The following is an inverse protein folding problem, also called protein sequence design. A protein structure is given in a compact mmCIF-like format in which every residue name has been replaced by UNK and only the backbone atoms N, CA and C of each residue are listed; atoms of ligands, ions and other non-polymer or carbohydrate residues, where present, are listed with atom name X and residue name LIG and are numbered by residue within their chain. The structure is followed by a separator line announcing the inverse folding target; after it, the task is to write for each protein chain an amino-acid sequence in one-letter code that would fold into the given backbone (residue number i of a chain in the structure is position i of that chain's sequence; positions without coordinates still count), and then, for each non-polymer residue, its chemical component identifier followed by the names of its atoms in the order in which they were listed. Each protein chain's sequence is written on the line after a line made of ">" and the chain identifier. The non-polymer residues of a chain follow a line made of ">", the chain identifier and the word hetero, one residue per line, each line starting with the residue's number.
data_IF_942542556672
#
_entry.id   IF_942542556672
#
_cell.length_a   1.000
_cell.length_b   1.000
_cell.length_c   1.000
_cell.angle_alpha   90.00
_cell.angle_beta   90.00
_cell.angle_gamma   90.00
#
_symmetry.space_group_name_H-M   'P 1'
#
loop_
_entity.id
_entity.type
_entity.pdbx_description
1 polymer ?
#
# COMPACT_ATOMS: atom_id res chain seq x y z
N UNK A 1 -9.58 11.65 29.91
CA UNK A 1 -9.19 13.07 29.26
C UNK A 1 -8.64 12.33 27.87
N UNK A 2 -9.19 12.69 26.94
CA UNK A 2 -8.47 12.64 25.44
C UNK A 2 -6.69 12.78 25.46
N UNK A 3 -6.43 12.01 25.03
CA UNK A 3 -5.01 12.14 24.67
C UNK A 3 -4.74 13.00 23.77
N UNK A 4 -4.05 14.10 23.77
CA UNK A 4 -3.64 14.70 23.00
C UNK A 4 -2.03 14.18 22.32
N UNK A 5 -2.31 14.25 21.30
CA UNK A 5 -1.06 13.32 20.56
C UNK A 5 -0.13 14.50 19.97
N UNK A 6 0.91 14.31 19.28
CA UNK A 6 1.66 15.22 19.18
C UNK A 6 1.53 15.17 17.16
N UNK A 7 2.37 16.15 16.44
CA UNK A 7 1.84 16.52 14.75
C UNK A 7 2.34 14.72 13.93
N UNK A 8 3.57 14.24 14.66
CA UNK A 8 4.11 13.18 13.97
C UNK A 8 3.02 11.74 14.21
N UNK A 9 2.60 11.64 15.36
CA UNK A 9 2.01 10.76 16.01
C UNK A 9 0.40 10.63 15.31
N UNK A 10 0.04 11.77 14.84
CA UNK A 10 -1.21 12.33 14.11
C UNK A 10 -1.31 12.07 12.70
N UNK A 11 -0.28 12.18 12.29
CA UNK A 11 -0.04 12.01 10.62
C UNK A 11 0.33 10.03 10.73
N UNK A 12 0.78 9.83 11.68
CA UNK A 12 0.59 8.00 12.09
C UNK A 12 -0.47 7.45 12.21
N UNK A 13 -1.44 8.12 12.95
CA UNK A 13 -2.90 7.73 13.26
C UNK A 13 -3.44 7.62 11.98
N UNK A 14 -3.40 8.81 11.38
CA UNK A 14 -3.97 9.26 9.70
C UNK A 14 -3.54 8.13 8.90
N UNK A 15 -2.47 7.57 8.89
CA UNK A 15 -1.77 6.56 8.24
C UNK A 15 -2.61 5.19 8.66
N UNK A 16 -2.91 5.40 9.53
CA UNK A 16 -3.75 3.97 10.29
C UNK A 16 -5.14 4.24 9.88
N UNK A 17 -5.61 4.86 9.97
CA UNK A 17 -7.18 5.01 9.90
C UNK A 17 -7.13 4.67 8.51
N UNK A 18 -6.47 5.20 7.44
CA UNK A 18 -6.20 5.09 6.03
C UNK A 18 -6.65 3.55 5.69
N UNK A 19 -5.27 2.92 6.56
CA UNK A 19 -4.94 1.44 6.55
C UNK A 19 -6.13 0.56 6.66
N UNK A 20 -7.05 1.11 8.08
CA UNK A 20 -8.06 0.50 8.54
C UNK A 20 -9.42 0.78 7.50
N UNK A 21 -9.49 1.76 6.70
CA UNK A 21 -10.06 1.76 5.52
C UNK A 21 -10.23 0.70 4.41
N UNK A 22 -8.77 0.41 4.12
CA UNK A 22 -8.52 -1.00 3.03
C UNK A 22 -8.77 -1.70 3.73
N UNK A 23 -9.17 -2.59 4.99
CA UNK A 23 -9.19 -3.23 5.45
C UNK A 23 -10.94 -3.41 5.35
N UNK A 24 -11.30 -2.38 5.90
CA UNK A 24 -13.01 -2.72 5.83
C UNK A 24 -13.83 -2.95 4.21
N UNK A 25 -12.81 -2.57 2.99
CA UNK A 25 -13.51 -2.86 2.39
C UNK A 25 -13.90 -4.48 1.71
N UNK A 26 -13.01 -5.32 2.59
CA UNK A 26 -13.32 -6.70 2.44
C UNK A 26 -14.89 -7.40 2.92
N UNK A 27 -15.50 -6.15 3.23
CA UNK A 27 -16.73 -6.50 4.10
C UNK A 27 -18.28 -6.34 2.91
N UNK A 28 -17.39 -5.17 2.09
CA UNK A 28 -18.50 -4.78 1.12
C UNK A 28 -18.30 -5.67 -0.51
N UNK A 29 -17.01 -5.85 -0.76
CA UNK A 29 -16.80 -6.30 -1.87
C UNK A 29 -17.66 -8.03 -1.77
N UNK A 30 -18.80 -8.55 -2.07
CA UNK A 30 -18.97 -9.38 -2.71
C UNK A 30 -18.69 -9.38 -3.78
N UNK A 31 -18.13 -10.77 -4.43
CA UNK A 31 -17.50 -10.89 -6.02
C UNK A 31 -18.71 -10.73 -6.88
N UNK A 32 -18.51 -10.02 -8.06
CA UNK A 32 -19.43 -9.31 -9.14
C UNK A 32 -19.83 -10.65 -9.77
N UNK A 33 -20.57 -10.62 -9.11
CA UNK A 33 -21.81 -11.95 -9.82
C UNK A 33 -22.80 -11.07 -10.69
N UNK A 34 -22.39 -10.53 -11.75
CA UNK A 34 -23.12 -10.30 -12.57
C UNK A 34 -23.56 -8.62 -12.67
N UNK A 35 -23.03 -7.46 -12.60
CA UNK A 35 -23.64 -6.63 -12.92
C UNK A 35 -23.58 -5.55 -11.49
N UNK A 36 -23.03 -6.28 -10.67
CA UNK A 36 -22.68 -5.47 -9.25
C UNK A 36 -22.29 -3.93 -9.56
N UNK A 37 -23.08 -3.22 -9.21
CA UNK A 37 -22.54 -1.66 -9.31
C UNK A 37 -21.22 -1.46 -8.27
N UNK A 38 -20.29 -1.32 -8.27
CA UNK A 38 -19.15 -0.77 -7.80
C UNK A 38 -19.58 0.32 -6.43
N UNK A 39 -19.26 0.23 -5.13
CA UNK A 39 -20.06 0.55 -4.23
C UNK A 39 -19.37 2.09 -4.45
N UNK A 40 -20.34 2.83 -4.85
CA UNK A 40 -19.63 4.30 -5.17
C UNK A 40 -19.59 4.56 -3.40
N UNK A 41 -18.60 5.36 -3.25
CA UNK A 41 -17.71 5.54 -1.55
C UNK A 41 -18.81 7.27 -1.42
N UNK A 42 -19.24 7.11 -0.05
CA UNK A 42 -20.14 8.01 0.31
C UNK A 42 -19.58 9.43 -0.04
N UNK A 43 -20.09 10.84 -0.29
CA UNK A 43 -20.16 12.49 -0.74
C UNK A 43 -18.55 12.17 0.63
N UNK A 44 -18.79 11.97 1.59
CA UNK A 44 -18.03 12.28 2.98
C UNK A 44 -16.62 11.42 2.74
N UNK A 45 -16.33 10.64 2.32
CA UNK A 45 -15.22 9.92 2.24
C UNK A 45 -14.12 10.60 1.10
N UNK A 46 -15.42 10.77 -0.20
CA UNK A 46 -14.42 11.11 -1.48
C UNK A 46 -14.03 12.72 -1.38
N UNK A 47 -14.95 13.37 -0.30
CA UNK A 47 -14.49 14.38 -0.06
C UNK A 47 -13.21 14.99 1.09
N UNK A 48 -13.07 13.96 1.78
CA UNK A 48 -11.90 13.68 2.99
C UNK A 48 -10.70 12.99 1.88
N UNK A 49 -10.85 12.02 1.29
CA UNK A 49 -9.64 11.93 0.36
C UNK A 49 -8.91 13.14 -0.51
N UNK A 50 -9.82 13.75 -1.29
CA UNK A 50 -9.43 15.26 -2.23
C UNK A 50 -9.30 15.72 -1.43
N UNK A 51 -9.36 15.99 0.07
CA UNK A 51 -8.86 17.08 0.85
C UNK A 51 -7.39 16.71 1.17
N UNK A 52 -7.28 15.22 1.75
CA UNK A 52 -5.63 14.88 1.86
C UNK A 52 -4.96 14.54 0.45
N UNK A 53 -5.02 14.95 -0.31
CA UNK A 53 -4.14 14.74 -1.83
C UNK A 53 -4.38 16.12 -2.33
N UNK A 54 -4.96 16.64 -1.84
CA UNK A 54 -4.72 18.15 -2.20
C UNK A 54 -4.16 19.20 -1.13
N UNK A 55 -3.80 18.50 -0.10
CA UNK A 55 -2.83 18.87 1.34
C UNK A 55 -1.50 18.25 0.99
N UNK A 56 -1.03 17.31 -0.31
CA UNK A 56 -0.01 17.07 -0.56
C UNK A 56 0.66 15.51 0.08
N UNK A 57 0.11 15.11 0.38
CA UNK A 57 0.01 13.89 1.82
C UNK A 57 -0.19 12.83 0.30
N UNK A 58 0.32 11.64 0.87
CA UNK A 58 0.50 10.49 0.06
C UNK A 58 -0.67 9.89 0.38
N UNK A 59 -1.70 8.51 -0.61
CA UNK A 59 -2.53 7.92 -0.60
C UNK A 59 -2.08 6.83 -1.44
N UNK A 60 -2.41 6.15 -0.63
CA UNK A 60 -2.23 4.10 -0.85
C UNK A 60 -3.37 3.37 -0.73
N UNK A 61 -3.86 2.82 -1.86
CA UNK A 61 -4.86 1.84 -2.18
C UNK A 61 -4.16 0.45 -2.54
N UNK A 62 -4.63 -0.70 -2.33
CA UNK A 62 -4.80 -1.98 -2.75
C UNK A 62 -6.14 -2.57 -3.21
N UNK A 63 -5.85 -3.57 -3.88
CA UNK A 63 -7.48 -4.55 -4.48
C UNK A 63 -8.13 -3.40 -5.38
N UNK A 64 -10.01 -3.39 -4.96
CA UNK A 64 -10.75 -2.67 -5.30
C UNK A 64 -10.41 -1.43 -4.17
N UNK A 65 -9.73 -1.06 -3.82
CA UNK A 65 -9.20 0.64 -3.10
C UNK A 65 -9.13 1.75 -4.46
N UNK A 66 -8.56 1.26 -5.14
CA UNK A 66 -8.36 2.12 -6.32
C UNK A 66 -9.76 2.45 -7.63
N UNK A 67 -10.88 1.91 -6.83
CA UNK A 67 -12.26 1.73 -7.62
C UNK A 67 -12.57 3.28 -6.81
N UNK A 68 -12.40 3.02 -5.02
CA UNK A 68 -12.98 4.23 -4.22
C UNK A 68 -12.22 5.52 -4.89
N UNK A 69 -11.18 5.13 -5.11
CA UNK A 69 -9.98 6.79 -5.35
C UNK A 69 -10.30 6.85 -6.80
N UNK A 70 -10.59 5.85 -7.74
CA UNK A 70 -11.41 6.70 -9.05
C UNK A 70 -12.63 7.47 -9.10
N UNK A 71 -13.40 7.22 -7.90
CA UNK A 71 -15.02 7.78 -7.67
C UNK A 71 -14.33 9.42 -7.41
N UNK A 72 -13.39 9.28 -6.58
CA UNK A 72 -13.26 10.88 -6.72
C UNK A 72 -13.06 11.75 -7.57
N UNK A 73 -12.03 11.59 -8.98
CA UNK A 73 -12.08 12.04 -10.12
C UNK A 73 -10.25 12.12 -10.42
N UNK A 74 -10.10 11.96 -9.54
CA UNK A 74 -8.62 11.99 -8.91
C UNK A 74 -7.73 11.24 -9.78
N UNK A 75 -7.55 9.93 -10.36
CA UNK A 75 -7.47 9.29 -11.30
C UNK A 75 -7.26 9.44 -12.65
N UNK A 76 -8.05 10.55 -13.09
CA UNK A 76 -8.76 11.13 -14.01
C UNK A 76 -7.44 11.74 -14.83
N UNK A 77 -6.83 10.96 -15.98
CA UNK A 77 -5.01 11.11 -16.80
C UNK A 77 -4.39 10.69 -15.90
N UNK A 78 -3.98 9.79 -14.80
CA UNK A 78 -3.09 8.83 -13.94
C UNK A 78 -2.81 7.55 -14.27
N UNK A 79 -1.87 7.15 -14.01
CA UNK A 79 -1.18 5.80 -14.08
C UNK A 79 -2.38 5.25 -12.78
N UNK A 80 -2.63 3.99 -13.10
CA UNK A 80 -3.13 3.29 -11.70
C UNK A 80 -3.42 1.70 -11.72
N UNK A 81 -2.81 1.08 -10.56
CA UNK A 81 -3.38 -0.44 -11.17
C UNK A 81 -4.74 -0.89 -10.17
N UNK A 82 -4.98 -2.43 -10.10
CA UNK A 82 -5.75 -2.83 -9.14
C UNK A 82 -5.93 -4.29 -9.26
N UNK A 83 -6.76 -5.06 -8.40
CA UNK A 83 -6.30 -6.83 -8.10
C UNK A 83 -6.87 -7.15 -9.63
N UNK A 84 -5.86 -8.48 -9.85
CA UNK A 84 -6.09 -9.38 -10.52
C UNK A 84 -7.41 -9.88 -11.08
N UNK A 85 -8.87 -10.19 -10.21
CA UNK A 85 -9.93 -10.44 -10.50
C UNK A 85 -10.19 -9.34 -10.77
N UNK A 86 -10.31 -7.53 -10.77
CA UNK A 86 -10.74 -6.48 -11.31
C UNK A 86 -10.10 -6.07 -12.99
N UNK A 87 -9.00 -7.18 -13.10
CA UNK A 87 -8.03 -7.00 -14.12
C UNK A 87 -8.21 -7.18 -15.54
N UNK A 88 -9.81 -7.87 -15.89
CA UNK A 88 -9.25 -8.06 -17.16
C UNK A 88 -9.24 -7.43 -18.34
N UNK A 89 -8.94 -6.36 -17.99
CA UNK A 89 -8.47 -5.03 -18.81
C UNK A 89 -7.50 -4.65 -18.98
N UNK A 90 -6.52 -4.18 -17.62
CA UNK A 90 -5.14 -4.18 -17.31
C UNK A 90 -4.04 -5.29 -17.54
N UNK A 91 -4.31 -6.08 -17.81
CA UNK A 91 -3.20 -7.74 -18.05
C UNK A 91 -2.56 -7.39 -19.25
N UNK A 92 -3.12 -6.62 -20.24
CA UNK A 92 -2.67 -6.88 -21.74
C UNK A 92 -1.50 -5.79 -21.69
N UNK A 93 -1.42 -4.84 -20.80
CA UNK A 93 -0.59 -3.51 -20.98
C UNK A 93 0.21 -3.25 -19.64
N UNK A 94 -0.48 -3.42 -18.39
CA UNK A 94 0.86 -3.06 -17.07
C UNK A 94 0.62 -4.44 -16.37
N UNK A 95 1.75 -5.11 -16.43
CA UNK A 95 2.30 -6.09 -15.84
C UNK A 95 2.91 -5.58 -14.16
N UNK A 96 2.78 -4.40 -13.70
CA UNK A 96 2.83 -4.19 -13.36
C UNK A 96 2.35 -3.73 -11.28
N UNK A 97 2.83 -4.67 -10.30
CA UNK A 97 2.56 -5.05 -8.96
C UNK A 97 2.02 -4.09 -8.31
N UNK A 98 2.54 -2.73 -8.66
CA UNK A 98 1.76 -1.21 -8.31
C UNK A 98 2.16 -0.14 -8.79
N UNK A 99 1.91 1.13 -8.93
CA UNK A 99 2.11 2.43 -9.88
C UNK A 99 2.16 3.37 -8.69
N UNK A 100 3.21 4.06 -9.04
CA UNK A 100 3.16 5.82 -8.21
C UNK A 100 2.96 6.66 -9.58
N UNK A 101 2.14 7.67 -9.53
CA UNK A 101 1.94 8.45 -9.73
C UNK A 101 1.61 9.80 -8.99
N UNK A 102 2.73 10.55 -8.97
CA UNK A 102 3.10 11.71 -7.64
C UNK A 102 2.18 11.53 -6.37
N UNK A 103 1.70 11.57 -5.64
CA UNK A 103 1.45 11.33 -4.43
C UNK A 103 0.71 10.28 -4.44
N UNK A 104 0.26 9.44 -5.23
CA UNK A 104 -1.41 8.51 -5.76
C UNK A 104 -0.31 7.10 -5.85
N UNK A 105 -0.65 6.20 -4.56
CA UNK A 105 0.17 4.63 -4.54
C UNK A 105 -1.11 4.21 -4.89
N UNK A 106 -0.88 2.84 -6.16
CA UNK A 106 -1.64 1.71 -6.31
C UNK A 106 -1.55 0.58 -6.43
N UNK A 107 -1.38 -0.04 -5.60
CA UNK A 107 -0.65 -1.58 -5.30
C UNK A 107 -2.39 -2.61 -6.21
N UNK A 108 -1.97 -3.70 -6.79
CA UNK A 108 -2.70 -4.41 -7.68
C UNK A 108 -3.62 -5.20 -5.90
N UNK A 109 -2.93 -6.29 -5.57
CA UNK A 109 -3.19 -7.31 -4.59
C UNK A 109 -2.90 -6.75 -3.13
N UNK A 110 -3.41 -7.71 -2.08
CA UNK A 110 -2.73 -7.14 -0.75
C UNK A 110 -1.49 -7.52 -0.39
N UNK A 111 -1.04 -8.67 -0.63
CA UNK A 111 0.65 -8.79 -0.68
C UNK A 111 1.52 -7.43 -1.65
N UNK A 112 1.05 -7.39 -2.69
CA UNK A 112 1.61 -6.64 -3.58
C UNK A 112 1.43 -4.97 -3.14
N UNK A 113 0.96 -4.55 -2.14
CA UNK A 113 0.63 -3.67 -1.28
C UNK A 113 1.64 -3.62 -0.51
N UNK A 114 1.38 -4.46 0.46
CA UNK A 114 2.84 -4.55 1.60
C UNK A 114 3.69 -4.27 0.81
N UNK A 115 4.43 -5.04 -0.30
CA UNK A 115 5.46 -4.69 -0.96
C UNK A 115 5.80 -3.38 -1.43
N UNK A 116 5.12 -2.56 -1.57
CA UNK A 116 4.77 -1.15 -2.20
C UNK A 116 4.79 -0.34 -0.87
N UNK A 117 4.42 -0.24 -0.13
CA UNK A 117 4.30 0.12 1.37
C UNK A 117 5.48 0.08 1.92
N UNK A 118 7.06 -1.04 1.80
CA UNK A 118 7.70 -1.23 2.23
C UNK A 118 9.28 -0.56 1.32
N UNK A 119 8.50 -0.28 0.24
CA UNK A 119 9.75 0.59 -0.94
C UNK A 119 9.10 1.56 -0.38
N UNK A 120 8.14 2.06 -0.42
CA UNK A 120 8.00 3.60 0.25
C UNK A 120 8.53 4.06 1.47
N UNK A 121 8.59 2.91 2.51
CA UNK A 121 9.23 3.37 3.58
C UNK A 121 10.61 3.71 3.23
N UNK A 122 10.98 2.71 2.90
CA UNK A 122 12.69 2.48 2.43
C UNK A 122 13.03 4.04 1.46
N UNK A 123 12.13 4.57 0.90
CA UNK A 123 12.71 6.03 0.18
C UNK A 123 12.10 6.85 1.35
N UNK A 124 11.63 6.95 2.04
CA UNK A 124 11.11 7.66 3.09
C UNK A 124 12.05 7.85 4.10
N UNK A 125 12.53 6.43 4.91
CA UNK A 125 12.66 6.56 6.16
C UNK A 125 14.62 5.78 6.35
N UNK A 126 14.44 5.74 4.70
CA UNK A 126 15.83 4.89 4.62
C UNK A 126 15.83 3.24 4.91
N UNK A 127 16.88 2.26 4.20
CA UNK A 127 16.60 0.75 4.75
C UNK A 127 16.64 0.56 6.16
N UNK A 128 17.50 1.31 7.08
CA UNK A 128 17.28 0.68 8.58
C UNK A 128 16.13 0.58 9.37
N UNK A 129 15.25 1.69 8.94
CA UNK A 129 13.73 1.61 9.45
C UNK A 129 13.17 0.69 8.54
N UNK A 130 13.42 -0.01 7.66
CA UNK A 130 12.34 -0.50 6.49
C UNK A 130 12.98 -1.73 7.69
N UNK A 131 14.36 -2.52 7.62
CA UNK A 131 14.68 -3.52 8.20
C UNK A 131 14.58 -3.62 9.67
N UNK A 132 14.55 -2.93 10.35
CA UNK A 132 13.63 -3.17 11.86
C UNK A 132 12.16 -3.22 11.66
N UNK A 133 11.56 -2.51 11.56
CA UNK A 133 10.22 -3.01 10.44
C UNK A 133 9.87 -4.56 10.07
N UNK A 134 10.16 -4.63 8.85
CA UNK A 134 10.56 -6.23 8.23
C UNK A 134 10.69 -6.90 9.17
N UNK A 135 12.23 -6.86 9.98
CA UNK A 135 12.63 -7.73 11.54
C UNK A 135 11.34 -8.10 12.43
N UNK A 136 10.31 -7.05 12.55
CA UNK A 136 9.47 -7.37 13.66
C UNK A 136 8.35 -8.21 12.89
N UNK A 137 8.29 -7.75 11.98
CA UNK A 137 6.96 -8.45 11.20
C UNK A 137 7.40 -9.84 10.25
N UNK A 138 8.47 -10.04 10.41
CA UNK A 138 8.58 -11.88 10.12
C UNK A 138 8.39 -11.40 8.14
N UNK A 139 9.00 -10.49 8.07
CA UNK A 139 8.47 -9.81 6.13
C UNK A 139 9.88 -10.14 5.85
N UNK A 140 9.85 -10.39 4.51
CA UNK A 140 10.81 -10.09 3.28
C UNK A 140 9.94 -9.48 1.73
N UNK A 141 10.27 -7.76 1.79
CA UNK A 141 9.33 -7.02 1.13
C UNK A 141 10.12 -7.13 -0.43
N UNK A 142 9.06 -7.85 -1.16
CA UNK A 142 9.79 -7.80 -2.90
C UNK A 142 9.84 -6.32 -3.94
N UNK A 143 10.66 -6.11 -5.04
CA UNK A 143 10.47 -5.00 -5.91
C UNK A 143 8.83 -5.42 -6.60
N UNK A 144 9.01 -4.07 -7.21
CA UNK A 144 8.22 -3.90 -7.96
C UNK A 144 7.74 -5.12 -9.43
N UNK A 145 9.09 -5.37 -9.82
CA UNK A 145 9.21 -6.46 -10.82
C UNK A 145 8.71 -7.95 -10.11
N UNK A 146 8.39 -8.27 -9.26
CA UNK A 146 8.12 -9.34 -8.02
C UNK A 146 9.19 -10.31 -8.07
N UNK A 147 10.01 -9.84 -8.58
CA UNK A 147 11.34 -10.85 -8.03
C UNK A 147 12.69 -10.24 -7.42
N UNK A 148 13.08 -8.88 -7.41
CA UNK A 148 13.99 -8.00 -6.85
C UNK A 148 14.08 -8.17 -5.43
N UNK A 149 14.78 -7.91 -4.46
CA UNK A 149 14.40 -7.92 -3.00
C UNK A 149 14.39 -6.06 -2.87
N UNK A 150 13.80 -6.20 -2.06
CA UNK A 150 13.66 -4.32 -2.15
C UNK A 150 15.11 -4.07 -0.55
N UNK A 151 15.20 -5.20 0.24
CA UNK A 151 16.26 -5.50 1.43
C UNK A 151 17.52 -6.48 0.92
N UNK A 152 18.75 -5.93 0.68
CA UNK A 152 19.61 -6.86 -0.08
C UNK A 152 19.87 -7.79 0.82
N UNK A 153 20.15 -9.18 0.22
CA UNK A 153 20.76 -9.87 1.39
C UNK A 153 21.62 -10.21 2.11
N UNK A 154 21.34 -10.61 3.22
CA UNK A 154 22.45 -10.70 4.55
C UNK A 154 23.17 -11.55 4.35
N UNK A 155 24.44 -11.93 4.95
CA UNK A 155 25.45 -12.59 5.07
C UNK A 155 26.12 -12.54 6.70
N UNK A 156 26.16 -13.64 7.65
CA UNK A 156 26.83 -13.62 8.77
C UNK A 156 28.31 -14.19 8.10
N UNK A 157 28.85 -13.72 9.68
CA UNK A 157 30.43 -13.94 9.92
C UNK A 157 31.03 -15.45 8.87
N UNK A 158 30.07 -16.36 8.41
CA UNK A 158 30.44 -17.77 8.10
C UNK A 158 30.07 -17.70 6.88
N UNK A 159 29.55 -16.49 5.89
CA UNK A 159 29.19 -16.06 4.41
C UNK A 159 27.90 -17.06 4.54
N UNK A 160 27.03 -17.13 5.55
CA UNK A 160 26.05 -17.88 5.39
C UNK A 160 25.01 -16.99 5.37
N UNK A 161 24.04 -17.18 4.14
CA UNK A 161 22.62 -16.04 3.90
C UNK A 161 21.75 -16.26 5.25
N UNK A 162 21.29 -14.90 5.88
CA UNK A 162 20.92 -15.13 6.60
C UNK A 162 19.29 -14.08 6.02
N UNK A 163 18.67 -14.81 7.19
CA UNK A 163 16.73 -13.99 6.96
C UNK A 163 16.79 -12.40 7.59
N UNK A 164 16.14 -11.62 7.27
CA UNK A 164 15.69 -10.04 7.72
C UNK A 164 15.78 -10.71 9.36
N UNK A 165 14.82 -11.61 9.64
CA UNK A 165 14.71 -12.24 10.88
C UNK A 165 15.46 -13.20 11.70
N UNK A 166 16.59 -13.01 11.20
CA UNK A 166 17.65 -13.84 11.98
C UNK A 166 18.04 -12.81 13.49
N UNK A 167 17.15 -13.12 14.15
CA UNK A 167 17.06 -12.69 15.30
C UNK A 167 19.06 -12.90 16.39
N UNK A 168 19.54 -11.97 16.71
CA UNK A 168 20.32 -11.83 17.25
C UNK A 168 19.97 -12.18 19.05
N UNK A 169 19.03 -13.31 19.33
CA UNK A 169 18.56 -13.71 20.62
C UNK A 169 19.35 -15.23 20.70
N UNK A 170 20.53 -15.41 21.17
CA UNK A 170 21.26 -16.81 21.95
C UNK A 170 21.90 -17.34 20.61
#
# INVERSE_FOLDING_TARGET
>A
MPLKYTEDEQEYYDLLELASYLCLQWRLARPPSKGGRISKASSCTRDLIRQHINAGKSVFTTCTGSTVLASTGLLDGKNATINHAGYKWAKENYPAKWVVDGNIWTGACAVAGMDMVACWLKEQFGLEVLTYAARNLDYEPRGVDGVSLVIPRRYDESEKQITTHAFFYY
#
